data_IF_102351068893
#
_entry.id   IF_102351068893
#
_cell.length_a   1.000
_cell.length_b   1.000
_cell.length_c   1.000
_cell.angle_alpha   90.00
_cell.angle_beta   90.00
_cell.angle_gamma   90.00
#
_symmetry.space_group_name_H-M   'P 1'
#
loop_
_entity.id
_entity.type
_entity.pdbx_description
1 polymer ?
#
# COMPACT_ATOMS: atom_id res chain seq x y z
N UNK A 1 24.72 -5.46 4.82
CA UNK A 1 23.88 -4.21 4.37
C UNK A 1 22.67 -4.70 3.69
N UNK A 2 21.40 -4.51 4.29
CA UNK A 2 20.61 -5.16 3.16
C UNK A 2 20.13 -3.80 1.79
N UNK A 3 20.11 -4.12 0.36
CA UNK A 3 20.17 -2.77 -0.37
C UNK A 3 18.70 -2.69 -0.81
N UNK A 4 18.21 -1.44 -0.15
CA UNK A 4 16.20 -1.16 -0.13
C UNK A 4 16.29 -1.00 -1.38
N UNK A 5 17.27 -0.68 -2.55
CA UNK A 5 16.57 -0.64 -3.93
C UNK A 5 15.65 -1.76 -4.63
N UNK A 6 17.30 -2.64 -4.54
CA UNK A 6 17.03 -4.30 -4.38
C UNK A 6 15.48 -4.63 -3.91
N UNK A 7 15.72 -4.76 -2.45
CA UNK A 7 14.12 -5.15 -2.21
C UNK A 7 12.71 -4.43 -2.63
N UNK A 8 13.05 -3.23 -2.79
CA UNK A 8 11.52 -2.49 -3.63
C UNK A 8 11.73 -2.91 -4.82
N UNK A 9 12.76 -3.28 -5.94
CA UNK A 9 12.82 -3.58 -7.17
C UNK A 9 11.95 -5.07 -6.69
N UNK A 10 12.47 -5.86 -6.24
CA UNK A 10 11.96 -7.26 -5.97
C UNK A 10 10.55 -7.30 -5.50
N UNK A 11 9.79 -6.35 -5.31
CA UNK A 11 8.16 -6.00 -4.74
C UNK A 11 7.36 -5.69 -6.36
N UNK A 12 8.13 -4.93 -7.25
CA UNK A 12 7.47 -4.84 -8.78
C UNK A 12 7.52 -6.15 -9.41
N UNK A 13 7.71 -7.19 -8.94
CA UNK A 13 7.71 -8.66 -9.46
C UNK A 13 7.33 -9.40 -8.48
N UNK A 14 5.11 -9.56 -9.09
CA UNK A 14 4.59 -10.12 -7.89
C UNK A 14 4.85 -11.51 -7.80
N UNK A 15 5.61 -12.24 -8.39
CA UNK A 15 5.87 -13.52 -8.44
C UNK A 15 6.83 -13.63 -7.17
N UNK A 16 7.47 -13.16 -7.21
CA UNK A 16 8.45 -12.91 -5.31
C UNK A 16 7.69 -13.08 -4.27
N UNK A 17 6.49 -11.85 -4.31
CA UNK A 17 5.55 -12.54 -3.56
C UNK A 17 4.47 -13.48 -3.96
N UNK A 18 4.62 -15.25 -4.07
CA UNK A 18 4.61 -16.37 -4.22
C UNK A 18 3.02 -16.21 -3.71
N UNK A 19 2.84 -15.64 -2.28
CA UNK A 19 1.58 -16.40 -1.38
C UNK A 19 0.45 -14.64 -1.68
N UNK A 20 0.71 -14.08 -2.77
CA UNK A 20 -0.01 -12.85 -2.65
C UNK A 20 -1.14 -13.43 -4.60
N UNK A 21 -0.06 -14.80 -5.13
CA UNK A 21 -1.11 -14.88 -6.57
C UNK A 21 -2.55 -15.28 -5.79
N UNK A 22 -2.15 -16.57 -4.36
CA UNK A 22 -3.26 -17.08 -4.24
C UNK A 22 -4.47 -16.23 -3.33
N UNK A 23 -4.13 -15.10 -2.94
CA UNK A 23 -4.58 -14.10 -2.47
C UNK A 23 -6.73 -13.83 -2.87
N UNK A 24 -7.34 -14.10 -2.57
CA UNK A 24 -8.96 -14.08 -2.83
C UNK A 24 -9.01 -12.95 -1.87
N UNK A 25 -8.76 -11.99 -1.43
CA UNK A 25 -9.13 -10.42 -0.31
C UNK A 25 -8.36 -9.84 0.01
N UNK A 26 -8.33 -8.79 0.18
CA UNK A 26 -7.31 -7.29 0.62
C UNK A 26 -6.66 -8.04 2.53
N UNK A 27 -7.40 -8.87 2.72
CA UNK A 27 -7.77 -9.77 4.42
C UNK A 27 -6.30 -10.39 4.39
N UNK A 28 -6.37 -11.38 3.68
CA UNK A 28 -5.64 -12.99 2.62
C UNK A 28 -4.05 -12.04 2.35
N UNK A 29 -4.43 -10.89 1.55
CA UNK A 29 -3.30 -10.24 0.91
C UNK A 29 -2.07 -9.69 1.86
N UNK A 30 -3.03 -9.39 2.90
CA UNK A 30 -2.53 -8.19 4.26
C UNK A 30 -1.63 -8.97 4.87
N UNK A 31 -2.45 -10.42 5.22
CA UNK A 31 -1.56 -11.82 5.74
C UNK A 31 -0.15 -11.87 5.26
N UNK A 32 -0.35 -12.22 4.08
CA UNK A 32 0.92 -12.51 3.22
C UNK A 32 1.71 -11.45 3.15
N UNK A 33 1.52 -9.78 3.04
CA UNK A 33 2.71 -9.44 3.23
C UNK A 33 2.88 -9.00 5.18
N UNK A 34 2.16 -9.70 5.98
CA UNK A 34 2.54 -9.44 7.12
C UNK A 34 4.03 -10.61 7.29
N UNK A 35 3.79 -11.68 6.74
CA UNK A 35 5.00 -12.71 6.67
C UNK A 35 5.93 -12.85 5.64
N UNK A 36 6.15 -11.71 5.07
CA UNK A 36 6.79 -11.55 3.84
C UNK A 36 7.96 -10.70 4.46
N UNK A 37 9.04 -11.84 4.04
CA UNK A 37 10.70 -11.10 4.35
C UNK A 37 11.07 -9.99 3.99
N UNK A 38 10.87 -9.86 3.00
CA UNK A 38 11.16 -8.58 1.94
C UNK A 38 11.00 -7.16 2.88
N UNK A 39 9.05 -7.33 2.60
CA UNK A 39 8.51 -6.13 3.53
C UNK A 39 9.09 -5.72 4.59
N UNK A 40 8.74 -7.15 5.25
CA UNK A 40 9.33 -6.98 7.23
C UNK A 40 10.92 -6.10 7.13
N UNK A 41 11.70 -6.28 5.94
CA UNK A 41 12.63 -5.89 6.19
C UNK A 41 13.04 -4.44 5.50
N UNK A 42 11.52 -4.32 4.67
CA UNK A 42 11.95 -2.84 4.13
C UNK A 42 11.09 -2.04 5.44
N UNK A 43 10.13 -2.66 5.82
CA UNK A 43 9.41 -1.91 7.37
C UNK A 43 10.28 -1.43 8.57
N UNK A 44 11.03 -2.62 8.60
CA UNK A 44 12.18 -2.19 9.80
C UNK A 44 13.69 -1.55 8.99
N UNK A 45 13.57 -0.97 7.81
CA UNK A 45 14.89 -0.21 7.52
C UNK A 45 13.86 1.71 7.81
N UNK A 46 12.73 1.66 8.31
CA UNK A 46 12.06 3.05 8.80
C UNK A 46 11.43 3.63 7.52
N UNK A 47 11.81 5.11 7.67
CA UNK A 47 11.36 6.25 7.12
C UNK A 47 11.85 6.02 5.82
N UNK A 48 13.60 5.25 5.64
CA UNK A 48 14.25 5.65 5.01
C UNK A 48 13.50 5.19 3.26
N UNK A 49 12.43 3.95 3.80
CA UNK A 49 11.76 3.43 2.32
C UNK A 49 10.78 4.66 1.65
N UNK A 50 10.50 6.10 2.47
CA UNK A 50 9.24 6.37 2.18
C UNK A 50 9.89 7.14 1.01
N UNK A 51 10.85 7.85 0.53
CA UNK A 51 11.20 8.50 -0.92
C UNK A 51 11.58 7.63 -1.82
N UNK A 52 11.69 6.20 -1.25
CA UNK A 52 12.07 5.28 -2.41
C UNK A 52 10.35 4.55 -3.23
N UNK A 53 9.78 4.43 -1.97
CA UNK A 53 8.48 3.75 -2.53
C UNK A 53 7.66 5.23 -3.38
N UNK A 54 8.39 6.48 -3.28
CA UNK A 54 7.35 7.74 -3.35
C UNK A 54 7.93 8.09 -5.18
N UNK A 55 9.34 7.65 -5.27
CA UNK A 55 10.09 7.81 -6.82
C UNK A 55 9.36 6.33 -7.31
N UNK A 56 9.09 5.36 -6.98
CA UNK A 56 8.40 4.25 -7.62
C UNK A 56 6.56 5.13 -8.00
N UNK A 57 5.82 5.60 -7.47
CA UNK A 57 4.56 5.37 -7.42
C UNK A 57 4.70 6.88 -8.04
N UNK A 58 5.49 7.45 -7.96
CA UNK A 58 5.86 8.87 -9.23
C UNK A 58 5.74 8.53 -10.69
N UNK A 59 6.56 7.23 -10.85
CA UNK A 59 6.99 6.76 -12.17
C UNK A 59 5.94 5.83 -12.36
N UNK A 60 4.62 5.55 -11.74
CA UNK A 60 3.94 4.79 -11.88
C UNK A 60 3.08 3.97 -13.17
N UNK A 61 3.87 4.49 -14.41
CA UNK A 61 3.18 3.70 -15.77
C UNK A 61 4.19 2.30 -15.37
N UNK A 62 2.56 0.93 -15.04
CA UNK A 62 3.09 -0.05 -15.04
C UNK A 62 3.20 -0.62 -13.90
N UNK A 63 3.07 -0.27 -12.85
CA UNK A 63 2.75 -0.90 -11.34
C UNK A 63 1.58 -1.42 -11.18
N UNK A 64 1.80 -2.70 -10.76
CA UNK A 64 0.75 -3.78 -10.56
C UNK A 64 -0.09 -3.48 -8.93
N UNK A 65 -1.28 -3.63 -9.36
CA UNK A 65 -2.54 -3.83 -7.59
C UNK A 65 -1.69 -4.04 -6.62
N UNK A 66 -1.20 -5.24 -7.12
CA UNK A 66 -0.31 -6.04 -6.09
C UNK A 66 0.93 -5.03 -5.21
N UNK A 67 1.66 -4.89 -6.02
CA UNK A 67 3.09 -3.89 -5.99
C UNK A 67 2.38 -2.68 -4.96
N UNK A 68 1.20 -1.86 -5.80
CA UNK A 68 0.86 -0.58 -4.60
C UNK A 68 0.47 -0.70 -3.79
N UNK A 69 -0.24 -2.03 -3.36
CA UNK A 69 -1.02 -2.66 -2.10
C UNK A 69 -0.22 -3.13 -0.82
N UNK A 70 1.00 -3.32 -1.41
CA UNK A 70 2.49 -4.02 -1.06
C UNK A 70 3.16 -2.23 -0.37
N UNK A 71 3.84 -1.52 -1.12
CA UNK A 71 3.75 0.04 -1.11
C UNK A 71 2.81 0.21 0.31
N UNK A 72 1.62 0.25 -0.12
CA UNK A 72 0.82 1.39 0.67
C UNK A 72 0.52 0.31 2.26
N UNK A 73 0.93 -1.16 2.72
CA UNK A 73 1.19 -1.95 3.29
C UNK A 73 2.39 -1.08 4.51
N UNK A 74 3.71 -1.04 3.53
CA UNK A 74 4.73 -0.73 3.99
C UNK A 74 4.60 0.27 4.42
N UNK A 75 4.20 1.63 4.13
CA UNK A 75 4.19 3.10 4.04
C UNK A 75 3.23 2.84 6.14
N UNK A 76 1.94 2.23 5.84
CA UNK A 76 1.28 2.09 6.91
C UNK A 76 1.96 1.58 8.46
N UNK A 77 2.94 1.02 7.99
CA UNK A 77 3.35 0.40 9.49
C UNK A 77 4.73 0.94 9.50
N UNK A 78 5.40 2.40 8.69
CA UNK A 78 6.34 2.91 8.77
C UNK A 78 5.89 4.61 9.60
N UNK A 79 5.16 4.79 8.15
CA UNK A 79 4.71 6.26 8.56
C UNK A 79 3.16 7.07 8.02
N UNK A 80 2.52 6.17 8.71
CA UNK A 80 1.52 6.15 7.85
C UNK A 80 0.38 7.68 7.29
N UNK A 81 1.07 8.71 8.16
CA UNK A 81 0.61 10.28 7.84
C UNK A 81 1.53 10.62 6.33
N UNK A 82 2.35 9.53 6.20
CA UNK A 82 2.93 10.15 5.00
C UNK A 82 2.02 9.37 3.48
N UNK A 83 1.21 8.24 3.61
CA UNK A 83 0.21 7.82 2.64
C UNK A 83 -0.43 8.64 2.21
N UNK A 84 -0.70 9.91 2.30
CA UNK A 84 -1.75 11.13 1.28
C UNK A 84 -0.35 11.52 0.27
N UNK A 85 0.55 12.09 0.79
CA UNK A 85 2.13 12.74 -0.42
C UNK A 85 2.28 11.14 -0.91
N UNK A 86 2.03 10.26 -0.55
CA UNK A 86 3.15 8.73 -1.84
C UNK A 86 1.79 8.43 -2.61
N UNK A 87 0.67 8.37 -2.15
CA UNK A 87 -0.65 7.83 -2.64
C UNK A 87 -1.39 9.01 -3.25
N UNK A 88 -2.09 9.74 -2.94
CA UNK A 88 -3.06 10.67 -2.80
C UNK A 88 -3.65 10.86 -4.83
N UNK A 89 -2.76 11.09 -5.38
CA UNK A 89 -2.80 11.07 -7.24
C UNK A 89 -3.49 9.53 -7.34
N UNK A 90 -2.46 8.84 -7.28
CA UNK A 90 -3.39 7.12 -7.70
C UNK A 90 -4.64 6.93 -7.02
N UNK A 91 -4.66 7.19 -6.00
CA UNK A 91 -5.75 6.95 -5.14
C UNK A 91 -7.12 7.45 -5.55
N UNK A 92 -6.83 9.20 -5.90
CA UNK A 92 -8.21 9.52 -6.53
C UNK A 92 -8.15 9.24 -8.23
N UNK A 93 -7.89 8.44 -8.75
CA UNK A 93 -7.76 8.04 -10.05
C UNK A 93 -7.86 6.32 -9.40
N UNK A 94 -7.84 6.14 -8.82
CA UNK A 94 -8.50 4.70 -7.97
C UNK A 94 -9.79 4.26 -7.79
N UNK A 95 -10.21 5.62 -7.00
CA UNK A 95 -11.87 5.48 -6.40
C UNK A 95 -12.54 5.62 -7.89
N UNK A 96 -12.63 6.11 -8.50
CA UNK A 96 -13.40 6.07 -9.78
C UNK A 96 -13.36 4.88 -10.58
N UNK A 97 -12.66 3.49 -10.26
CA UNK A 97 -12.82 2.58 -10.89
C UNK A 97 -11.94 1.51 -9.70
N UNK A 98 -12.29 1.54 -8.64
CA UNK A 98 -12.03 0.80 -7.65
C UNK A 98 -11.37 -0.81 -7.70
N UNK A 99 -9.79 -1.10 -8.53
CA UNK A 99 -9.04 -2.44 -8.29
C UNK A 99 -9.38 -3.07 -7.07
N UNK A 100 -9.01 -4.38 -7.18
CA UNK A 100 -9.53 -5.72 -5.90
C UNK A 100 -9.00 -5.45 -4.37
N UNK A 101 -7.26 -4.17 -4.59
CA UNK A 101 -6.58 -4.58 -3.94
C UNK A 101 -6.00 -2.96 -3.59
N UNK A 102 -5.41 -2.31 -3.96
CA UNK A 102 -4.53 -1.10 -3.90
C UNK A 102 -5.51 -0.44 -3.25
N UNK A 103 -6.64 0.16 -3.84
CA UNK A 103 -7.22 1.42 -3.21
C UNK A 103 -8.08 0.99 -1.47
N UNK A 104 -8.15 -0.28 -1.48
CA UNK A 104 -8.27 -0.57 0.09
C UNK A 104 -7.36 -0.62 0.76
N UNK A 105 -6.24 -0.86 0.45
CA UNK A 105 -4.61 -0.84 1.23
C UNK A 105 -4.59 0.72 1.66
N UNK A 106 -4.64 1.69 0.23
CA UNK A 106 -4.38 2.85 0.34
C UNK A 106 -5.45 3.71 1.14
N UNK A 107 -6.34 3.53 1.33
CA UNK A 107 -7.41 3.87 1.83
C UNK A 107 -7.30 3.49 3.37
N UNK A 108 -6.65 2.38 3.85
CA UNK A 108 -6.33 1.61 5.32
C UNK A 108 -5.36 3.36 5.84
N UNK A 109 -4.81 2.88 4.70
CA UNK A 109 -3.07 3.26 5.20
C UNK A 109 -3.11 5.20 5.57
N UNK A 110 -4.26 5.85 4.99
CA UNK A 110 -4.47 7.15 4.43
C UNK A 110 -5.50 7.56 5.95
N UNK A 111 -6.47 6.45 6.30
CA UNK A 111 -7.04 6.98 7.26
C UNK A 111 -6.33 6.45 8.55
N UNK A 112 -5.35 6.20 8.37
CA UNK A 112 -4.71 5.52 9.41
C UNK A 112 -4.45 6.70 10.06
N UNK A 113 -3.36 7.55 8.99
CA UNK A 113 -2.62 8.64 8.83
C UNK A 113 -3.29 10.36 9.41
N UNK A 114 -4.61 9.80 8.58
CA UNK A 114 -5.43 10.78 9.60
C UNK A 114 -6.43 10.47 10.60
N UNK A 115 -6.19 9.53 11.27
CA UNK A 115 -6.30 9.26 12.51
C UNK A 115 -7.92 9.26 12.38
N UNK A 116 -8.68 8.67 11.38
CA UNK A 116 -9.49 8.21 10.90
C UNK A 116 -10.75 6.54 11.43
N UNK A 117 -11.29 6.23 11.79
CA UNK A 117 -11.93 4.91 11.74
C UNK A 117 -11.05 4.32 10.97
N UNK A 118 -10.59 3.02 11.25
CA UNK A 118 -10.20 2.26 10.39
C UNK A 118 -10.33 0.64 10.61
N UNK A 119 -10.67 -0.26 10.11
CA UNK A 119 -10.88 -1.33 9.57
C UNK A 119 -9.86 -2.58 10.45
N UNK A 120 -9.85 -2.94 11.62
CA UNK A 120 -9.23 -3.67 12.45
C UNK A 120 -8.86 -5.63 11.31
N UNK A 121 -9.90 -6.05 10.69
CA UNK A 121 -9.78 -7.32 10.43
C UNK A 121 -10.85 -7.27 8.31
N UNK A 122 -11.46 -6.92 8.38
CA UNK A 122 -11.93 -6.09 7.30
C UNK A 122 -11.76 -5.34 6.80
N UNK A 123 -10.26 -5.35 5.23
CA UNK A 123 -10.01 -4.66 4.76
C UNK A 123 -10.76 -4.08 3.47
N UNK A 124 -12.08 -4.34 3.71
CA UNK A 124 -12.47 -3.91 2.29
C UNK A 124 -13.38 -3.24 2.59
N UNK A 125 -12.78 -1.22 2.06
CA UNK A 125 -13.38 -0.20 1.99
C UNK A 125 -14.87 -0.16 1.23
N UNK A 126 -16.11 0.38 1.68
CA UNK A 126 -16.97 1.27 0.61
C UNK A 126 -17.12 2.04 -0.32
N UNK A 127 -17.71 1.96 -1.27
CA UNK A 127 -17.61 3.32 -2.13
C UNK A 127 -17.40 4.34 -1.45
N UNK A 128 -18.32 4.48 -0.43
CA UNK A 128 -18.46 5.76 0.43
C UNK A 128 -17.90 5.99 1.36
N UNK A 129 -16.67 4.60 2.01
CA UNK A 129 -15.91 5.38 2.54
C UNK A 129 -14.52 5.71 2.05
N UNK A 130 -14.45 5.35 0.72
CA UNK A 130 -12.99 5.41 -0.21
C UNK A 130 -13.36 6.91 -0.57
N UNK A 131 -14.88 7.71 -1.04
CA UNK A 131 -14.99 8.81 -1.42
C UNK A 131 -14.55 9.64 0.55
N UNK A 132 -15.35 9.39 1.39
CA UNK A 132 -14.46 9.86 2.22
C UNK A 132 -13.13 9.86 2.82
N UNK A 133 -12.94 8.67 2.22
CA UNK A 133 -10.98 9.19 2.23
C UNK A 133 -10.57 10.12 1.38
N UNK A 134 -11.21 10.53 0.22
CA UNK A 134 -10.76 11.13 -0.78
C UNK A 134 -10.47 12.22 -0.51
N UNK A 135 -11.64 12.79 0.20
CA UNK A 135 -12.22 14.01 0.26
C UNK A 135 -11.39 14.78 1.61
N UNK A 136 -11.22 13.83 2.40
CA UNK A 136 -9.94 14.37 3.31
C UNK A 136 -8.20 14.30 2.91
N UNK A 137 -7.93 14.14 1.57
CA UNK A 137 -6.98 14.34 0.69
C UNK A 137 -6.90 15.98 0.56
N UNK A 138 -5.44 16.86 0.75
CA UNK A 138 -4.60 17.91 0.58
C UNK A 138 -5.16 18.20 -1.04
#
# INVERSE_FOLDING_TARGET
MANLKKDIAALKNPLIIKRAFVASSPYVLRKSFAADPVIQRLIRAGEKVIPLITEETRKAEGLNEITLAAFAFIIENVRAEASPQVFGTLFREAVEKPGPFFVHFAAHAMRSGFRMPVKPFEMVYSQAELIETQNKLP
#
